data_IF_843473850274
#
_entry.id   IF_843473850274
#
_cell.length_a   1.000
_cell.length_b   1.000
_cell.length_c   1.000
_cell.angle_alpha   90.00
_cell.angle_beta   90.00
_cell.angle_gamma   90.00
#
_symmetry.space_group_name_H-M   'P 1'
#
loop_
_entity.id
_entity.type
_entity.pdbx_description
1 polymer ?
#
# COMPACT_ATOMS: atom_id res chain seq x y z
N UNK A 1 -24.55 -24.58 21.17
CA UNK A 1 -24.10 -24.28 20.08
C UNK A 1 -22.90 -23.11 19.99
N UNK A 2 -21.91 -22.91 19.95
CA UNK A 2 -20.93 -22.01 19.67
C UNK A 2 -20.83 -21.31 18.69
N UNK A 3 -21.18 -20.18 18.73
CA UNK A 3 -21.20 -19.82 17.01
C UNK A 3 -19.35 -19.23 17.16
N UNK A 4 -18.78 -19.43 16.46
CA UNK A 4 -17.16 -19.64 16.09
C UNK A 4 -17.47 -17.73 15.11
N UNK A 5 -17.07 -17.39 15.81
CA UNK A 5 -16.62 -15.61 15.48
C UNK A 5 -15.74 -15.88 14.49
N UNK A 6 -15.92 -16.11 12.70
CA UNK A 6 -14.87 -15.88 12.10
C UNK A 6 -14.29 -14.39 12.13
N UNK A 7 -12.97 -13.81 12.24
CA UNK A 7 -12.27 -13.03 12.33
C UNK A 7 -12.65 -12.84 11.31
N UNK A 8 -13.34 -11.77 10.51
CA UNK A 8 -12.73 -11.11 9.00
C UNK A 8 -12.19 -10.18 9.77
N UNK A 9 -10.75 -10.04 9.31
CA UNK A 9 -9.22 -9.55 9.51
C UNK A 9 -8.50 -10.93 9.68
N UNK A 10 -8.40 -12.05 9.24
CA UNK A 10 -7.47 -13.12 9.08
C UNK A 10 -6.53 -13.29 7.87
N UNK A 11 -6.79 -12.49 7.50
CA UNK A 11 -5.86 -12.20 6.12
C UNK A 11 -4.10 -11.87 6.65
N UNK A 12 -4.39 -10.99 7.14
CA UNK A 12 -2.89 -9.56 7.32
C UNK A 12 -2.43 -10.04 9.10
N UNK A 13 -3.01 -11.66 9.32
CA UNK A 13 -2.39 -12.25 10.64
C UNK A 13 -1.57 -13.16 10.64
N UNK A 14 -0.05 -12.57 11.83
CA UNK A 14 0.91 -13.69 11.58
C UNK A 14 1.41 -13.62 13.01
N UNK A 15 1.09 -15.01 13.43
CA UNK A 15 1.06 -15.20 14.83
C UNK A 15 0.01 -14.69 15.59
N UNK A 16 0.38 -13.46 16.37
CA UNK A 16 -0.49 -13.13 17.85
C UNK A 16 -0.73 -11.49 16.45
N UNK A 17 0.01 -11.08 15.98
CA UNK A 17 -0.18 -9.90 15.28
C UNK A 17 -0.98 -9.83 14.17
N UNK A 18 -1.74 -8.61 14.01
CA UNK A 18 -2.49 -8.25 12.65
C UNK A 18 -2.06 -7.14 12.00
N UNK A 19 -1.06 -7.15 11.36
CA UNK A 19 -0.13 -5.89 10.22
C UNK A 19 -1.65 -5.01 9.65
N UNK A 20 -0.90 -3.54 9.72
CA UNK A 20 -2.03 -2.86 9.44
C UNK A 20 -2.07 -2.12 7.72
N UNK A 21 -2.63 -2.19 6.79
CA UNK A 21 -2.96 -1.79 5.54
C UNK A 21 -2.16 -0.92 5.31
N UNK A 22 -1.05 -0.60 4.44
CA UNK A 22 -0.56 0.60 4.31
C UNK A 22 -1.01 1.03 2.83
N UNK A 23 -0.55 2.30 2.48
CA UNK A 23 -0.59 3.28 1.46
C UNK A 23 0.18 3.40 0.09
N UNK A 24 1.77 3.02 0.51
CA UNK A 24 2.61 3.04 -0.18
C UNK A 24 3.30 1.85 -0.47
N UNK A 25 3.67 1.48 0.32
CA UNK A 25 4.46 0.03 0.31
C UNK A 25 3.18 -0.64 0.00
N UNK A 26 3.41 -1.96 -0.08
CA UNK A 26 2.51 -2.56 -0.67
C UNK A 26 2.38 -3.81 0.56
N UNK A 27 1.45 -4.55 1.05
CA UNK A 27 1.69 -5.46 1.68
C UNK A 27 1.89 -6.98 1.01
N UNK A 28 2.66 -7.38 1.70
CA UNK A 28 3.36 -9.03 1.83
C UNK A 28 2.47 -9.70 1.93
N UNK A 29 0.95 -9.40 2.36
CA UNK A 29 0.15 -10.80 2.14
C UNK A 29 -1.23 -10.97 0.69
N UNK A 30 -1.45 -12.08 0.50
CA UNK A 30 -2.40 -12.45 -0.36
C UNK A 30 -3.89 -11.87 0.75
N UNK A 31 -4.64 -11.42 -0.10
CA UNK A 31 -6.27 -10.40 0.42
C UNK A 31 -7.23 -10.87 -0.46
N UNK A 32 -8.77 -10.55 0.41
CA UNK A 32 -9.25 -10.62 -0.54
C UNK A 32 -10.40 -9.04 0.05
N UNK A 33 -9.86 -7.92 -0.40
CA UNK A 33 -10.36 -6.57 -0.11
C UNK A 33 -10.94 -5.40 -1.36
N UNK A 34 -11.53 -4.88 -0.99
CA UNK A 34 -11.41 -3.28 -1.73
C UNK A 34 -11.40 -2.13 -1.48
N UNK A 35 -10.53 -1.70 -1.63
CA UNK A 35 -9.84 -0.25 -1.22
C UNK A 35 -10.88 0.34 -2.07
N UNK A 36 -11.69 1.60 -1.68
CA UNK A 36 -12.26 2.33 -2.41
C UNK A 36 -12.96 3.72 -1.27
N UNK A 37 -12.52 4.89 -1.10
CA UNK A 37 -11.39 5.40 -2.14
C UNK A 37 -9.88 5.31 -1.21
N UNK A 38 -8.88 5.21 -2.44
CA UNK A 38 -7.53 5.90 -2.12
C UNK A 38 -7.90 7.44 -2.70
N UNK A 39 -6.82 8.47 -1.71
CA UNK A 39 -6.78 9.79 -2.07
C UNK A 39 -5.32 10.12 -1.92
N UNK A 40 -4.93 10.83 -3.11
CA UNK A 40 -3.53 11.40 -2.89
C UNK A 40 -4.23 12.96 -3.06
N UNK A 41 -3.58 13.78 -2.28
CA UNK A 41 -3.90 15.20 -2.67
C UNK A 41 -2.23 16.17 -2.08
N UNK A 42 -1.68 16.41 -3.47
CA UNK A 42 -0.22 16.81 -3.34
C UNK A 42 -0.35 18.07 -4.24
N UNK A 43 1.05 18.71 -4.20
CA UNK A 43 1.68 19.90 -5.04
C UNK A 43 2.17 19.22 -5.62
N UNK A 44 2.65 18.55 -6.96
CA UNK A 44 3.27 18.21 -7.59
C UNK A 44 4.95 19.33 -7.84
N UNK A 45 6.38 19.00 -7.86
CA UNK A 45 7.03 19.94 -8.52
C UNK A 45 7.01 20.20 -10.08
N UNK A 46 7.92 21.33 -10.07
CA UNK A 46 8.04 21.40 -11.50
C UNK A 46 8.94 20.70 -12.67
N UNK A 47 8.55 20.18 -13.74
CA UNK A 47 9.03 19.19 -14.37
C UNK A 47 9.98 19.67 -15.74
N UNK A 48 10.85 19.76 -16.82
CA UNK A 48 10.82 19.82 -17.99
C UNK A 48 10.15 21.36 -18.46
N UNK A 49 9.69 22.29 -17.46
CA UNK A 49 9.40 23.67 -18.05
C UNK A 49 8.57 23.90 -17.93
N UNK A 50 6.97 22.70 -17.18
CA UNK A 50 5.94 22.91 -17.14
C UNK A 50 5.76 23.73 -15.49
N UNK A 51 4.73 24.35 -15.23
CA UNK A 51 4.61 24.68 -13.90
C UNK A 51 4.07 23.74 -12.85
N UNK A 52 4.12 23.59 -11.78
CA UNK A 52 4.30 23.13 -10.67
C UNK A 52 2.49 22.56 -10.58
N UNK A 53 1.81 21.83 -10.34
CA UNK A 53 0.50 21.30 -10.81
C UNK A 53 -0.20 20.77 -9.56
N UNK A 54 -1.21 21.42 -8.89
CA UNK A 54 -2.16 20.41 -8.14
C UNK A 54 -3.11 19.72 -8.11
N UNK A 55 -2.45 18.53 -7.71
CA UNK A 55 -3.06 16.75 -7.96
C UNK A 55 -4.28 16.27 -6.88
N UNK A 56 -5.12 15.95 -7.35
CA UNK A 56 -5.84 15.16 -6.84
C UNK A 56 -6.02 13.93 -7.25
N UNK A 57 -5.91 13.30 -6.78
CA UNK A 57 -6.03 11.66 -7.16
C UNK A 57 -6.97 10.52 -6.28
N UNK A 58 -7.89 10.10 -7.31
CA UNK A 58 -8.83 9.03 -6.13
C UNK A 58 -8.78 7.65 -7.10
N UNK A 59 -8.17 6.65 -6.40
CA UNK A 59 -8.24 5.34 -6.66
C UNK A 59 -9.34 3.94 -6.22
N UNK A 60 -9.00 3.01 -6.71
CA UNK A 60 -9.73 2.35 -6.72
C UNK A 60 -9.90 0.47 -6.67
N UNK A 61 -9.23 -0.60 -5.96
CA UNK A 61 -8.51 -1.00 -5.82
C UNK A 61 -9.25 -2.53 -5.23
N UNK A 62 -9.38 -3.53 -6.14
CA UNK A 62 -10.34 -5.47 -5.66
C UNK A 62 -9.08 -5.86 -5.60
N UNK A 63 -8.61 -6.00 -4.59
CA UNK A 63 -7.80 -7.50 -4.25
C UNK A 63 -8.53 -8.79 -4.33
N UNK A 64 -8.16 -10.17 -5.05
CA UNK A 64 -9.04 -11.29 -4.98
C UNK A 64 -8.04 -12.68 -4.34
N UNK A 65 -8.42 -13.28 -3.57
CA UNK A 65 -7.68 -14.79 -3.53
C UNK A 65 -8.33 -16.01 -4.71
N UNK A 66 -7.00 -16.03 -5.40
CA UNK A 66 -7.06 -17.34 -6.66
C UNK A 66 -7.03 -18.32 -5.50
N UNK A 67 -5.88 -18.49 -4.78
CA UNK A 67 -5.65 -19.58 -4.16
C UNK A 67 -5.55 -19.22 -2.77
N UNK A 68 -4.90 -19.98 -1.38
CA UNK A 68 -4.42 -19.11 -0.39
C UNK A 68 -3.79 -18.58 -0.35
N UNK A 69 -2.69 -18.90 -1.36
CA UNK A 69 -1.45 -18.35 -1.87
C UNK A 69 -1.26 -16.85 -2.56
N UNK A 70 -2.05 -17.48 -3.31
CA UNK A 70 -2.18 -16.24 -4.88
C UNK A 70 -3.32 -15.58 -4.97
N UNK A 71 -2.84 -14.27 -5.38
CA UNK A 71 -4.10 -12.99 -5.05
C UNK A 71 -3.71 -12.82 -6.58
N UNK A 72 -5.06 -12.55 -7.22
CA UNK A 72 -5.28 -11.34 -8.55
C UNK A 72 -5.67 -10.29 -7.95
N UNK A 73 -5.45 -8.76 -8.66
CA UNK A 73 -5.75 -7.31 -8.46
C UNK A 73 -6.04 -6.38 -9.55
N UNK A 74 -7.31 -5.85 -9.57
CA UNK A 74 -7.60 -5.08 -10.77
C UNK A 74 -8.07 -3.50 -9.58
N UNK A 75 -6.85 -2.41 -10.47
CA UNK A 75 -6.73 -1.07 -9.20
C UNK A 75 -6.82 -0.19 -10.85
N UNK A 76 -7.53 0.81 -10.74
CA UNK A 76 -7.63 2.18 -11.46
C UNK A 76 -8.06 3.64 -10.94
N UNK A 77 -7.85 4.45 -11.44
CA UNK A 77 -7.95 5.82 -10.44
C UNK A 77 -8.38 6.99 -11.58
N UNK A 78 -8.75 8.13 -10.90
CA UNK A 78 -9.23 9.11 -11.44
C UNK A 78 -8.44 10.42 -11.24
N UNK A 79 -7.51 10.50 -12.11
CA UNK A 79 -6.69 11.97 -11.78
C UNK A 79 -7.62 13.57 -11.87
N UNK A 80 -7.20 14.39 -11.43
CA UNK A 80 -7.63 16.04 -11.47
C UNK A 80 -6.47 16.71 -11.55
N UNK A 81 -5.78 17.17 -12.76
CA UNK A 81 -4.41 18.05 -12.24
C UNK A 81 -5.26 19.49 -12.33
N UNK A 82 -4.43 20.64 -11.47
CA UNK A 82 -4.68 22.20 -12.19
C UNK A 82 -3.31 23.09 -12.06
N UNK A 83 -2.69 23.78 -13.05
CA UNK A 83 -1.54 24.38 -12.79
C UNK A 83 -1.97 25.88 -12.88
N UNK A 84 -0.96 26.85 -12.33
CA UNK A 84 -2.16 28.01 -12.16
C UNK A 84 -1.55 28.69 -13.65
N UNK A 85 -2.80 29.54 -14.13
CA UNK A 85 -2.88 29.55 -15.39
C UNK A 85 -3.69 29.09 -16.80
N UNK A 86 -3.50 27.66 -16.08
CA UNK A 86 -3.76 26.97 -17.29
C UNK A 86 -5.32 26.05 -16.89
N UNK A 87 -6.32 25.73 -17.90
CA UNK A 87 -7.02 24.60 -17.92
C UNK A 87 -6.86 23.67 -16.41
N UNK A 88 -8.04 23.29 -15.86
CA UNK A 88 -7.61 22.00 -14.83
C UNK A 88 -7.95 20.70 -15.61
N UNK A 89 -7.41 19.60 -15.77
CA UNK A 89 -7.45 18.37 -16.80
C UNK A 89 -7.94 17.14 -15.50
N UNK A 90 -8.94 16.62 -15.99
CA UNK A 90 -9.59 15.72 -15.18
C UNK A 90 -9.32 14.06 -16.14
N UNK A 91 -8.84 12.93 -15.91
CA UNK A 91 -8.88 12.04 -16.26
C UNK A 91 -8.77 10.59 -15.77
N UNK A 92 -9.23 9.34 -16.60
CA UNK A 92 -8.98 7.92 -15.84
C UNK A 92 -7.37 7.33 -16.05
N UNK A 93 -6.89 7.64 -14.80
CA UNK A 93 -5.62 6.95 -14.77
C UNK A 93 -5.45 5.60 -15.51
N UNK A 94 -4.14 4.87 -16.13
CA UNK A 94 -4.06 3.53 -16.76
C UNK A 94 -4.82 2.35 -16.23
N UNK A 95 -5.39 1.01 -16.47
CA UNK A 95 -5.72 0.31 -15.50
C UNK A 95 -5.23 -0.65 -15.29
N UNK A 96 -4.61 -1.01 -14.18
CA UNK A 96 -3.68 -1.99 -13.60
C UNK A 96 -4.07 -3.28 -13.32
N UNK A 97 -3.46 -4.82 -13.75
CA UNK A 97 -3.66 -5.70 -13.40
C UNK A 97 -2.21 -6.44 -12.40
N UNK A 98 -2.52 -6.31 -11.13
CA UNK A 98 -1.74 -7.43 -10.29
C UNK A 98 -1.34 -8.82 -10.19
N UNK A 99 -0.65 -9.73 -10.09
CA UNK A 99 -0.91 -10.83 -9.42
C UNK A 99 0.35 -11.05 -8.33
N UNK A 100 0.48 -11.69 -7.61
CA UNK A 100 0.66 -11.82 -6.34
C UNK A 100 0.65 -12.79 -5.55
N UNK A 101 2.14 -13.63 -5.28
CA UNK A 101 2.70 -14.95 -4.66
C UNK A 101 3.07 -15.32 -3.24
N UNK A 102 2.40 -15.41 -2.62
CA UNK A 102 3.03 -15.38 -0.79
C UNK A 102 3.68 -16.55 -0.69
N UNK A 103 4.94 -16.99 -0.47
CA UNK A 103 5.86 -18.44 -0.58
C UNK A 103 6.07 -18.30 0.92
N UNK A 104 6.22 -17.20 1.64
CA UNK A 104 6.69 -17.40 3.34
C UNK A 104 5.71 -16.75 4.47
N UNK A 105 5.23 -17.57 5.11
CA UNK A 105 4.16 -16.99 6.14
C UNK A 105 4.63 -18.02 7.79
N UNK A 106 5.46 -16.89 8.54
CA UNK A 106 5.79 -17.91 9.84
C UNK A 106 5.16 -16.85 11.07
N UNK A 107 4.22 -17.66 11.68
CA UNK A 107 3.86 -17.55 13.04
C UNK A 107 4.39 -17.27 14.07
N UNK A 108 5.41 -17.93 14.08
CA UNK A 108 6.20 -17.96 15.68
C UNK A 108 7.58 -17.01 15.37
N UNK A 109 7.85 -16.64 14.59
CA UNK A 109 8.93 -15.63 13.91
C UNK A 109 8.25 -14.47 13.23
N UNK A 110 7.27 -14.07 13.14
CA UNK A 110 5.53 -12.97 12.54
C UNK A 110 6.64 -12.51 11.65
N UNK A 111 6.97 -13.43 10.30
CA UNK A 111 7.18 -13.09 9.01
C UNK A 111 6.47 -13.57 7.88
N UNK A 112 6.70 -12.54 7.27
CA UNK A 112 5.62 -13.06 5.96
C UNK A 112 6.98 -12.29 4.73
N UNK A 113 6.51 -13.15 3.82
CA UNK A 113 7.43 -12.50 2.20
C UNK A 113 6.44 -12.86 0.76
N UNK A 114 6.02 -11.86 0.21
CA UNK A 114 5.52 -12.63 -1.21
C UNK A 114 6.15 -11.83 -2.75
N UNK A 115 6.05 -12.15 -3.76
CA UNK A 115 6.39 -11.59 -4.99
C UNK A 115 5.36 -11.31 -5.76
N UNK A 116 5.49 -10.17 -6.41
CA UNK A 116 4.07 -9.62 -6.96
C UNK A 116 4.85 -9.09 -8.23
N UNK A 117 4.02 -8.82 -9.21
CA UNK A 117 3.76 -8.70 -10.82
C UNK A 117 2.83 -7.64 -11.00
N UNK A 118 2.84 -6.30 -11.08
CA UNK A 118 1.81 -5.46 -11.34
C UNK A 118 2.00 -5.07 -12.56
N UNK A 119 0.80 -4.67 -13.90
CA UNK A 119 0.79 -4.54 -15.40
C UNK A 119 -0.35 -3.58 -15.50
N UNK A 120 0.06 -2.29 -15.44
CA UNK A 120 -0.48 -0.79 -16.26
C UNK A 120 -0.40 -1.23 -17.39
N UNK A 121 -1.80 -1.45 -18.23
CA UNK A 121 -2.05 -1.27 -19.25
C UNK A 121 -2.47 0.18 -20.11
N UNK A 122 -0.79 0.33 -20.72
CA UNK A 122 -0.96 1.40 -21.75
C UNK A 122 -2.34 1.88 -22.45
N UNK A 123 -2.78 3.29 -22.82
CA UNK A 123 -3.95 4.05 -23.11
C UNK A 123 -5.04 3.32 -22.76
N UNK A 124 -5.13 3.13 -21.88
CA UNK A 124 -6.70 2.69 -21.26
C UNK A 124 -7.27 3.46 -20.51
N UNK A 125 -6.20 4.97 -20.20
CA UNK A 125 -6.70 5.58 -19.29
C UNK A 125 -6.62 7.19 -20.53
N UNK A 126 -6.75 8.21 -19.83
CA UNK A 126 -7.44 9.75 -20.38
C UNK A 126 -6.13 9.94 -20.80
N UNK A 127 -5.03 9.80 -21.83
CA UNK A 127 -3.25 10.93 -22.48
C UNK A 127 -3.42 12.24 -21.61
N UNK A 128 -4.95 12.64 -22.04
CA UNK A 128 -4.68 14.35 -21.62
C UNK A 128 -4.46 14.48 -20.10
N UNK A 129 -4.63 13.50 -19.11
CA UNK A 129 -4.85 13.60 -18.08
C UNK A 129 -3.40 12.75 -17.37
N UNK A 130 -2.21 12.52 -17.95
CA UNK A 130 -0.96 11.94 -18.25
C UNK A 130 -0.79 10.48 -18.03
N UNK A 131 -2.25 9.73 -18.58
CA UNK A 131 -2.15 8.27 -18.79
C UNK A 131 -1.30 7.98 -19.75
N UNK A 132 -0.36 6.64 -19.06
CA UNK A 132 0.91 6.52 -19.99
C UNK A 132 0.41 5.83 -21.68
N UNK A 133 0.88 5.97 -23.01
CA UNK A 133 0.00 4.96 -24.01
C UNK A 133 1.15 4.14 -23.96
N UNK A 134 1.97 3.30 -23.23
CA UNK A 134 2.13 2.13 -22.99
C UNK A 134 2.56 1.19 -21.60
N UNK A 135 2.62 0.15 -22.24
CA UNK A 135 2.75 -0.73 -20.73
C UNK A 135 3.76 -0.51 -20.28
N UNK A 136 3.28 -0.61 -18.98
CA UNK A 136 4.40 -0.98 -17.43
C UNK A 136 4.36 -1.72 -16.83
N UNK A 137 5.13 -2.76 -16.42
CA UNK A 137 5.81 -4.09 -15.82
C UNK A 137 6.31 -4.00 -14.62
N UNK A 138 5.40 -3.87 -12.99
CA UNK A 138 6.59 -3.98 -12.38
C UNK A 138 6.39 -4.95 -11.18
N UNK A 139 7.92 -6.26 -11.10
CA UNK A 139 8.26 -7.02 -10.39
C UNK A 139 8.35 -6.74 -9.54
N UNK A 140 8.08 -7.28 -7.77
CA UNK A 140 8.59 -6.67 -6.80
C UNK A 140 8.24 -7.83 -5.72
N UNK A 141 9.72 -7.81 -4.93
CA UNK A 141 9.88 -8.74 -3.89
C UNK A 141 9.43 -7.87 -2.57
N UNK A 142 8.01 -8.41 -1.85
CA UNK A 142 7.68 -7.46 -0.46
C UNK A 142 7.89 -8.59 0.54
N UNK A 143 8.27 -8.09 1.61
CA UNK A 143 8.32 -8.52 2.76
C UNK A 143 7.64 -7.90 4.49
N UNK A 144 7.62 -8.74 5.48
CA UNK A 144 7.16 -8.37 6.64
C UNK A 144 7.45 -9.11 8.03
N UNK A 145 7.93 -8.06 8.90
CA UNK A 145 8.51 -8.85 10.49
C UNK A 145 8.23 -7.95 11.66
N UNK A 146 7.15 -8.91 12.26
CA UNK A 146 6.83 -8.35 13.68
C UNK A 146 8.02 -8.45 14.30
N UNK A 147 8.01 -7.81 15.63
CA UNK A 147 9.20 -8.41 16.68
C UNK A 147 8.50 -8.50 17.95
N UNK A 148 7.28 -9.64 17.41
CA UNK A 148 6.87 -10.26 19.03
C UNK A 148 7.46 -11.82 19.25
N UNK A 149 8.79 -11.94 19.21
CA UNK A 149 9.54 -13.32 19.28
C UNK A 149 10.76 -12.51 19.94
N UNK A 150 10.81 -10.95 20.48
CA UNK A 150 11.49 -10.51 21.06
C UNK A 150 11.18 -10.80 22.79
N UNK A 151 12.74 -11.01 23.25
CA UNK A 151 12.79 -11.48 24.23
C UNK A 151 11.92 -10.40 25.53
N UNK A 152 11.05 -11.10 26.37
CA UNK A 152 10.65 -9.88 27.56
C UNK A 152 11.34 -8.17 27.78
N UNK A 153 12.30 -8.31 27.68
CA UNK A 153 13.43 -7.27 28.05
C UNK A 153 13.01 -6.41 27.59
N UNK A 154 12.57 -6.66 26.06
CA UNK A 154 12.26 -5.72 24.86
C UNK A 154 10.60 -5.04 24.79
N UNK A 155 9.74 -5.79 25.82
CA UNK A 155 8.39 -6.43 25.51
C UNK A 155 7.58 -4.51 24.54
N UNK A 156 8.48 -3.66 25.56
CA UNK A 156 7.75 -2.17 24.82
C UNK A 156 7.99 -2.32 22.81
N UNK A 157 8.95 -3.00 22.59
CA UNK A 157 9.66 -3.29 20.96
C UNK A 157 8.46 -4.30 20.23
N UNK A 158 7.85 -5.02 21.35
CA UNK A 158 7.22 -6.10 20.28
C UNK A 158 6.09 -5.80 19.72
N UNK A 159 5.57 -4.37 20.15
CA UNK A 159 4.43 -4.11 18.92
C UNK A 159 4.84 -3.28 17.60
N UNK A 160 6.22 -3.15 17.25
CA UNK A 160 6.65 -2.80 16.73
C UNK A 160 6.93 -3.74 15.25
N UNK A 161 6.43 -3.40 13.83
CA UNK A 161 6.65 -4.15 13.10
C UNK A 161 7.59 -3.35 11.90
N UNK A 162 8.11 -4.11 10.86
CA UNK A 162 8.40 -3.54 9.91
C UNK A 162 8.24 -3.98 8.63
N UNK A 163 7.99 -3.32 7.49
CA UNK A 163 7.74 -4.36 6.00
C UNK A 163 8.37 -3.45 4.97
N UNK A 164 8.42 -4.36 3.55
CA UNK A 164 9.21 -2.94 2.52
C UNK A 164 9.06 -3.90 1.34
N UNK A 165 9.60 -3.12 0.72
CA UNK A 165 9.18 -3.83 -1.15
C UNK A 165 10.44 -3.33 -1.73
N UNK A 166 11.37 -4.19 -2.99
CA UNK A 166 12.05 -3.91 -3.45
C UNK A 166 11.71 -4.34 -4.92
N UNK A 167 11.93 -3.37 -5.69
CA UNK A 167 11.19 -3.99 -7.06
C UNK A 167 12.02 -3.34 -8.01
N UNK A 168 10.92 -3.10 -9.46
CA UNK A 168 11.56 -2.30 -10.63
C UNK A 168 10.41 -1.64 -11.34
N UNK A 169 10.41 -0.44 -12.01
CA UNK A 169 9.24 -0.14 -12.96
C UNK A 169 9.83 -0.08 -13.92
N UNK A 170 9.32 -0.75 -14.97
CA UNK A 170 10.03 -1.60 -16.37
C UNK A 170 8.79 -0.90 -17.46
N UNK A 171 9.08 0.53 -17.74
CA UNK A 171 8.32 1.26 -19.31
C UNK A 171 8.40 0.21 -20.21
N UNK A 172 7.10 -0.40 -21.28
CA UNK A 172 7.64 -0.94 -22.37
C UNK A 172 8.10 0.21 -23.62
N UNK A 173 9.08 0.57 -23.76
CA UNK A 173 9.06 2.10 -23.97
C UNK A 173 10.97 2.15 -24.19
N UNK A 174 11.55 2.38 -25.22
CA UNK A 174 12.83 2.59 -25.30
C UNK A 174 13.09 3.91 -25.02
N UNK A 175 12.20 4.71 -24.84
CA UNK A 175 12.46 6.29 -24.18
C UNK A 175 12.20 6.88 -22.73
N UNK A 176 11.25 5.93 -22.21
CA UNK A 176 11.43 6.25 -20.87
C UNK A 176 12.05 5.20 -20.12
N UNK A 177 12.90 5.84 -18.77
CA UNK A 177 13.74 5.12 -18.22
C UNK A 177 13.44 3.98 -16.94
N UNK A 178 14.19 2.79 -16.91
CA UNK A 178 13.82 1.64 -15.98
C UNK A 178 14.00 2.56 -14.52
N UNK A 179 13.15 1.91 -13.16
CA UNK A 179 13.18 2.69 -12.39
C UNK A 179 13.34 1.37 -11.54
N UNK A 180 14.34 1.14 -10.35
CA UNK A 180 14.02 0.67 -9.02
C UNK A 180 12.98 1.71 -8.23
N UNK A 181 12.26 0.54 -7.71
CA UNK A 181 11.48 1.15 -6.67
C UNK A 181 11.95 -0.01 -5.72
N UNK A 182 11.81 1.38 -4.42
CA UNK A 182 12.16 0.54 -3.30
C UNK A 182 11.62 1.35 -1.99
N UNK A 183 11.73 1.01 -0.50
CA UNK A 183 10.47 1.65 0.54
C UNK A 183 10.35 0.33 1.65
N UNK A 184 10.35 1.11 2.52
CA UNK A 184 9.82 0.25 3.92
C UNK A 184 9.06 1.35 4.95
N UNK A 185 8.05 0.31 5.58
CA UNK A 185 7.84 1.15 6.71
C UNK A 185 8.07 0.69 8.34
N UNK A 186 7.84 1.61 9.48
CA UNK A 186 7.86 1.16 10.65
C UNK A 186 6.90 1.09 11.35
N UNK A 187 5.61 0.63 11.95
CA UNK A 187 4.45 0.69 12.36
C UNK A 187 4.35 0.34 13.94
N UNK A 188 3.51 1.19 14.77
CA UNK A 188 3.38 0.36 16.04
C UNK A 188 2.39 0.02 16.53
N UNK A 189 1.96 -0.86 16.85
CA UNK A 189 0.65 -1.52 16.98
C UNK A 189 -0.27 -1.27 18.07
N UNK A 190 -0.53 -0.68 18.47
CA UNK A 190 -1.41 -0.39 20.13
C UNK A 190 -2.63 -1.32 19.97
N UNK A 191 -3.35 -2.15 19.55
CA UNK A 191 -3.82 -3.19 19.05
C UNK A 191 -2.77 -4.64 19.81
N UNK A 192 -1.41 -4.90 19.38
CA UNK A 192 -1.07 -5.74 19.48
C UNK A 192 -0.23 -5.42 21.08
N UNK A 193 -0.19 -4.15 21.23
CA UNK A 193 0.32 -3.44 22.70
C UNK A 193 -0.78 -4.32 24.19
N UNK A 194 -2.05 -4.38 23.30
CA UNK A 194 -3.16 -4.50 24.75
C UNK A 194 -3.65 -5.70 24.97
N UNK A 195 -2.64 -7.14 24.14
CA UNK A 195 -3.01 -8.41 24.64
C UNK A 195 -1.45 -8.76 25.50
N UNK A 196 -2.63 -9.99 25.94
CA UNK A 196 -2.51 -9.73 27.65
C UNK A 196 -1.51 -9.58 28.62
N UNK A 197 -0.79 -9.23 27.85
CA UNK A 197 0.72 -8.36 29.48
C UNK A 197 0.42 -6.88 29.36
N UNK A 198 -0.14 -5.87 29.27
CA UNK A 198 -0.83 -4.59 29.86
C UNK A 198 -2.27 -4.70 29.86
N UNK A 199 -2.35 -4.35 31.44
CA UNK A 199 -3.78 -3.66 31.94
C UNK A 199 -4.39 -2.19 31.47
N UNK A 200 -3.17 -1.52 30.16
CA UNK A 200 -3.47 -0.27 29.53
C UNK A 200 -4.55 -0.74 28.40
N UNK A 201 -5.88 -1.11 28.48
CA UNK A 201 -7.03 -1.26 27.44
C UNK A 201 -7.36 0.13 27.01
N UNK A 202 -6.86 0.86 26.04
CA UNK A 202 -7.16 1.98 25.16
C UNK A 202 -9.29 2.09 24.76
N UNK A 203 -9.85 2.90 25.27
CA UNK A 203 -11.08 3.24 24.49
C UNK A 203 -10.98 2.83 23.17
N UNK A 204 -12.51 2.48 22.48
CA UNK A 204 -12.46 2.66 21.09
C UNK A 204 -12.21 4.41 20.75
N UNK A 205 -11.91 5.11 19.68
CA UNK A 205 -11.64 4.38 18.66
C UNK A 205 -10.22 3.88 18.77
N UNK A 206 -9.51 4.34 20.14
CA UNK A 206 -7.56 4.35 20.15
C UNK A 206 -7.09 3.07 20.14
N UNK A 207 -8.10 2.14 20.88
CA UNK A 207 -7.61 0.77 20.86
C UNK A 207 -7.07 0.23 19.33
N UNK A 208 -7.19 1.07 18.17
CA UNK A 208 -7.43 0.48 16.89
C UNK A 208 -6.43 1.07 15.97
N UNK A 209 -5.61 1.86 16.81
CA UNK A 209 -4.10 2.60 15.92
C UNK A 209 -3.07 2.22 16.25
N UNK A 210 -2.63 2.31 14.60
CA UNK A 210 -1.21 2.09 14.53
C UNK A 210 -0.59 3.30 13.89
N UNK A 211 -0.33 4.10 14.54
CA UNK A 211 0.91 4.89 14.05
C UNK A 211 2.59 4.20 13.35
N UNK A 212 2.23 4.84 12.04
CA UNK A 212 3.25 4.16 10.89
C UNK A 212 4.38 5.53 10.28
N UNK A 213 5.66 5.74 9.77
CA UNK A 213 5.93 5.81 8.74
C UNK A 213 6.70 5.01 7.83
N UNK A 214 5.69 5.39 6.33
CA UNK A 214 5.98 4.90 5.18
C UNK A 214 7.44 5.61 4.40
N UNK A 215 8.46 4.83 4.08
CA UNK A 215 9.72 5.62 3.66
C UNK A 215 9.31 4.75 1.64
N UNK A 216 9.32 5.93 1.10
CA UNK A 216 9.20 5.57 -0.54
C UNK A 216 10.13 6.38 -1.12
N UNK A 217 10.67 5.02 -2.36
CA UNK A 217 11.47 5.74 -3.28
C UNK A 217 11.86 5.03 -4.47
N UNK A 218 12.17 5.94 -5.16
CA UNK A 218 12.12 5.69 -7.11
C UNK A 218 13.49 6.60 -7.50
N UNK A 219 14.15 5.46 -7.20
CA UNK A 219 15.82 5.89 -8.07
C UNK A 219 15.75 5.22 -10.02
N UNK A 220 16.07 6.33 -11.00
CA UNK A 220 16.66 5.67 -12.54
C UNK A 220 17.51 5.24 -12.52
N UNK A 221 17.25 4.08 -13.15
CA UNK A 221 18.73 3.21 -13.32
C UNK A 221 19.59 3.36 -14.92
N UNK A 222 18.68 3.81 -15.80
CA UNK A 222 19.73 4.14 -16.81
C UNK A 222 18.71 5.48 -17.90
N UNK A 223 19.33 5.82 -19.08
CA UNK A 223 18.96 6.76 -20.29
C UNK A 223 18.90 8.10 -19.65
N UNK A 224 19.92 8.22 -19.51
CA UNK A 224 20.60 9.79 -18.95
C UNK A 224 20.03 10.24 -17.25
N UNK A 225 19.04 9.35 -16.87
CA UNK A 225 18.88 9.80 -15.43
C UNK A 225 19.30 8.99 -13.99
N UNK A 226 20.38 8.37 -14.74
CA UNK A 226 20.64 6.98 -13.83
C UNK A 226 21.00 7.64 -12.13
N UNK A 227 20.75 6.93 -11.46
CA UNK A 227 20.95 7.77 -10.03
C UNK A 227 20.03 8.79 -9.28
N UNK A 228 19.50 9.29 -9.78
CA UNK A 228 18.44 10.39 -9.97
C UNK A 228 17.30 9.90 -8.90
N UNK A 229 16.98 10.06 -7.63
CA UNK A 229 16.24 9.53 -6.83
C UNK A 229 14.84 10.60 -6.32
N UNK A 230 13.62 10.54 -6.51
CA UNK A 230 12.66 10.63 -5.74
C UNK A 230 12.49 9.94 -4.45
N UNK A 231 12.06 10.50 -3.40
CA UNK A 231 11.88 9.70 -1.91
C UNK A 231 10.94 10.82 -1.01
N UNK A 232 10.04 9.75 -0.64
CA UNK A 232 9.15 10.66 0.20
C UNK A 232 9.35 9.84 1.70
N UNK A 233 9.11 10.49 3.10
CA UNK A 233 8.74 10.02 4.44
C UNK A 233 7.11 10.25 4.21
N UNK A 234 6.47 9.19 5.06
CA UNK A 234 4.80 8.84 5.02
C UNK A 234 4.56 9.11 6.27
N UNK A 235 4.07 9.98 7.44
CA UNK A 235 4.29 9.51 8.47
C UNK A 235 2.66 9.61 8.80
N UNK A 236 2.26 8.55 9.43
CA UNK A 236 0.62 8.83 9.21
C UNK A 236 0.13 7.85 10.25
N UNK A 237 -1.13 7.81 10.74
CA UNK A 237 -1.86 6.42 11.58
C UNK A 237 -2.74 5.48 10.54
N UNK A 238 -2.90 4.26 10.58
CA UNK A 238 -4.36 3.63 10.08
C UNK A 238 -4.69 3.18 11.78
N UNK A 239 -6.33 2.94 11.15
CA UNK A 239 -7.13 2.72 12.31
C UNK A 239 -7.77 1.29 11.76
N UNK A 240 -7.28 0.31 12.89
CA UNK A 240 -7.74 -0.96 12.08
C UNK A 240 -9.02 -1.59 13.12
N UNK A 241 -10.24 -1.47 11.57
CA UNK A 241 -11.41 -2.14 12.85
C UNK A 241 -11.75 -3.49 12.50
N UNK A 242 -12.64 -3.88 12.35
CA UNK A 242 -13.18 -5.41 12.11
C UNK A 242 -13.62 -5.79 10.59
N UNK A 243 -13.65 -5.11 10.07
CA UNK A 243 -13.95 -5.40 8.49
C UNK A 243 -13.60 -4.07 7.69
N UNK A 244 -13.31 -3.01 8.41
CA UNK A 244 -12.68 -1.75 7.56
C UNK A 244 -11.55 -1.32 8.39
N UNK A 245 -10.33 -0.95 7.63
CA UNK A 245 -9.29 -0.07 7.85
C UNK A 245 -9.29 1.03 7.16
N UNK A 246 -8.57 2.73 8.22
CA UNK A 246 -8.83 4.03 7.72
C UNK A 246 -7.40 4.22 7.72
N UNK A 247 -6.61 4.86 6.98
CA UNK A 247 -5.47 5.50 6.78
C UNK A 247 -5.51 6.89 6.29
N UNK A 248 -4.70 6.94 7.11
CA UNK A 248 -4.17 8.89 6.46
C UNK A 248 -2.52 9.30 6.93
N UNK A 249 -2.24 9.36 6.20
CA UNK A 249 -0.65 9.92 6.53
C UNK A 249 -0.52 11.26 5.67
N UNK A 250 0.85 11.66 6.13
CA UNK A 250 0.86 13.41 5.39
C UNK A 250 2.18 12.92 4.45
N UNK A 251 2.40 13.48 2.91
CA UNK A 251 3.76 13.10 2.36
C UNK A 251 4.31 14.06 2.42
N UNK A 252 5.56 14.09 2.78
CA UNK A 252 6.82 14.31 2.81
C UNK A 252 7.91 14.22 2.06
N UNK A 253 8.39 15.81 1.22
CA UNK A 253 9.12 15.05 0.52
C UNK A 253 10.71 15.60 0.77
N UNK A 254 11.02 13.95 0.72
CA UNK A 254 13.00 14.15 1.20
C UNK A 254 13.85 14.89 0.70
N UNK A 255 13.61 15.23 -0.76
CA UNK A 255 14.55 15.95 -1.47
C UNK A 255 13.97 16.94 -2.74
N UNK A 256 14.55 17.63 -2.84
CA UNK A 256 13.91 18.63 -4.12
C UNK A 256 13.29 18.31 -5.68
N UNK A 257 13.81 16.94 -6.04
CA UNK A 257 13.18 16.14 -6.82
C UNK A 257 11.81 15.62 -6.74
N UNK A 258 11.60 14.96 -5.43
CA UNK A 258 10.08 14.99 -4.90
C UNK A 258 9.18 16.09 -4.57
N UNK A 259 9.44 17.39 -4.37
CA UNK A 259 9.42 18.87 -4.30
C UNK A 259 9.64 19.38 -2.96
N UNK A 260 8.77 20.33 -2.50
CA UNK A 260 8.70 21.03 -1.50
C UNK A 260 7.52 21.41 -0.61
N UNK A 261 6.38 20.69 -1.02
CA UNK A 261 5.05 20.84 -0.58
C UNK A 261 4.63 19.79 -0.05
N UNK A 262 4.23 19.40 1.42
CA UNK A 262 3.74 18.19 1.72
C UNK A 262 2.42 17.93 1.38
N UNK A 263 2.13 16.82 0.79
CA UNK A 263 0.82 16.37 0.48
C UNK A 263 -0.05 15.48 1.98
N UNK A 264 -1.52 15.26 1.46
CA UNK A 264 -2.03 14.20 2.08
C UNK A 264 -2.36 12.63 1.32
N UNK A 265 -2.15 11.79 1.80
CA UNK A 265 -2.21 10.73 1.18
C UNK A 265 -3.48 10.13 2.43
N UNK A 266 -4.70 8.93 1.89
CA UNK A 266 -5.53 8.41 2.75
C UNK A 266 -6.16 7.37 1.83
N UNK A 267 -7.01 6.32 2.60
CA UNK A 267 -7.41 4.84 2.04
C UNK A 267 -8.65 4.49 3.20
N UNK A 268 -9.81 4.17 2.31
CA UNK A 268 -11.19 3.09 3.17
C UNK A 268 -10.72 2.03 2.41
N UNK A 269 -10.14 1.07 3.01
CA UNK A 269 -10.22 -0.55 3.06
C UNK A 269 -11.54 -1.27 3.60
N UNK A 270 -12.04 -2.35 3.01
CA UNK A 270 -12.86 -3.48 3.22
C UNK A 270 -12.84 -4.65 3.03
N UNK A 271 -12.59 -5.43 3.60
CA UNK A 271 -13.06 -6.89 3.73
C UNK A 271 -14.04 -7.02 2.34
N UNK A 272 -13.56 -8.10 2.00
CA UNK A 272 -14.47 -8.60 0.63
C UNK A 272 -15.80 -8.97 0.84
N UNK A 273 -15.83 -10.06 2.31
CA UNK A 273 -16.33 -10.29 2.59
C UNK A 273 -18.14 -9.32 3.04
N UNK A 274 -17.80 -8.45 3.67
CA UNK A 274 -18.16 -7.46 4.28
C UNK A 274 -18.90 -6.37 3.23
N UNK A 275 -18.66 -6.80 2.02
CA UNK A 275 -18.70 -5.82 0.65
C UNK A 275 -19.55 -6.79 0.00
N UNK A 276 -19.45 -8.32 -0.45
CA UNK A 276 -20.15 -8.94 -1.01
C UNK A 276 -20.88 -10.10 -0.42
N UNK A 277 -20.51 -10.08 0.64
CA UNK A 277 -21.09 -11.34 1.38
C UNK A 277 -20.66 -12.33 2.15
N UNK A 278 -20.58 -13.49 2.42
CA UNK A 278 -19.71 -14.97 3.39
C UNK A 278 -19.87 -15.82 2.07
N UNK A 279 -18.29 -16.13 2.02
CA UNK A 279 -17.78 -16.38 0.83
C UNK A 279 -17.11 -15.68 -0.20
N UNK A 280 -17.18 -14.13 -0.17
CA UNK A 280 -16.27 -13.71 -0.59
C UNK A 280 -14.85 -13.17 -0.11
N UNK A 281 -14.98 -13.52 1.08
CA UNK A 281 -13.46 -13.57 1.70
C UNK A 281 -12.55 -14.83 1.68
N UNK A 282 -13.08 -15.76 0.79
CA UNK A 282 -12.67 -16.96 0.07
C UNK A 282 -11.90 -17.29 -0.92
N UNK A 283 -10.90 -18.28 -1.10
CA UNK A 283 -10.36 -18.17 -1.91
C UNK A 283 -11.12 -19.13 -3.48
N UNK A 284 -10.69 -18.44 -4.71
CA UNK A 284 -11.60 -19.17 -5.55
C UNK A 284 -11.33 -20.51 -5.75
N UNK A 285 -9.90 -21.16 -5.92
CA UNK A 285 -9.66 -22.75 -5.70
C UNK A 285 -8.42 -22.60 -4.84
N UNK A 286 -8.63 -23.91 -4.49
CA UNK A 286 -7.84 -24.42 -3.62
C UNK A 286 -8.30 -24.92 -2.14
N UNK A 287 -9.24 -24.86 -1.80
CA UNK A 287 -10.04 -25.10 -0.66
C UNK A 287 -9.31 -24.59 0.52
N UNK A 288 -10.58 -24.50 1.52
CA UNK A 288 -10.19 -23.85 2.90
C UNK A 288 -9.46 -24.74 3.64
#
# INVERSE_FOLDING_TARGET
>A
MLVSAHVAGAQEVVGRRTFSDHVVVPEPFVEDELTLPSLLHIRRPRTGGERGALTTQIGAELKKRLTPDLEVSVNGGLSHSSSAGDSSVTGFDNLEIGLKYQFIRDPIHEVVASVAVGWEIGGTGRAAAGAEPFDTVSPTLLFGKGFGDLPDVFASFKPVAVAGLLGMVIPIRTTSPDLLHWGFLVEYSLPYLQSPVSDHRLPPPFNGFVPLIEMDMQTTLDRGARGKTVATANPGVVWVGKSIQIGCEAVVPLNSRSGANVGVRGFIRFDLEFVLGEGAGRPLFGGP
#
